data_IF_250033014757
#
_entry.id   IF_250033014757
#
_cell.length_a   1.000
_cell.length_b   1.000
_cell.length_c   1.000
_cell.angle_alpha   90.00
_cell.angle_beta   90.00
_cell.angle_gamma   90.00
#
_symmetry.space_group_name_H-M   'P 1'
#
loop_
_entity.id
_entity.type
_entity.pdbx_description
1 polymer ?
#
# COMPACT_ATOMS: atom_id res chain seq x y z
N UNK A 1 -8.13 -22.75 1.39
CA UNK A 1 -7.90 -21.58 1.19
C UNK A 1 -7.92 -21.32 0.07
N UNK A 2 -8.34 -20.81 -0.74
CA UNK A 2 -7.90 -20.35 -1.93
C UNK A 2 -7.57 -18.35 -2.04
N UNK A 3 -6.04 -18.16 -1.71
CA UNK A 3 -5.35 -17.56 -1.96
C UNK A 3 -4.46 -17.38 -2.86
N UNK A 4 -4.47 -16.45 -4.08
CA UNK A 4 -3.68 -16.04 -5.22
C UNK A 4 -2.99 -15.14 -4.48
N UNK A 5 -1.40 -15.21 -5.13
CA UNK A 5 -0.42 -14.45 -4.87
C UNK A 5 -0.04 -13.41 -6.12
N UNK A 6 -0.51 -12.50 -6.30
CA UNK A 6 -0.30 -11.89 -7.31
C UNK A 6 1.18 -10.41 -7.20
N UNK A 7 1.50 -9.72 -7.42
CA UNK A 7 2.48 -8.35 -8.07
C UNK A 7 1.34 -7.53 -7.81
N UNK A 8 1.19 -6.54 -6.97
CA UNK A 8 0.33 -5.12 -6.98
C UNK A 8 0.56 -4.29 -8.00
N UNK A 9 -0.84 -3.58 -8.59
CA UNK A 9 -0.68 -2.85 -9.78
C UNK A 9 -0.85 -1.23 -8.68
N UNK A 10 -0.08 -0.18 -9.29
CA UNK A 10 -0.44 1.29 -8.52
C UNK A 10 -1.92 1.23 -8.48
N UNK A 11 -2.78 1.28 -9.38
CA UNK A 11 -4.42 1.40 -9.04
C UNK A 11 -4.69 0.38 -7.99
N UNK A 12 -3.86 -0.04 -7.41
CA UNK A 12 -4.49 -1.02 -5.99
C UNK A 12 -3.90 -0.61 -4.90
N UNK A 13 -3.55 0.60 -4.74
CA UNK A 13 -2.70 1.20 -3.84
C UNK A 13 -3.51 1.63 -2.55
N UNK A 14 -4.32 2.56 -3.40
CA UNK A 14 -5.42 3.05 -1.95
C UNK A 14 -6.19 1.83 -1.55
N UNK A 15 -6.45 0.51 -2.35
CA UNK A 15 -7.53 -0.68 -1.34
C UNK A 15 -5.96 -1.37 -0.35
N UNK A 16 -4.50 -1.02 -0.84
CA UNK A 16 -3.83 -1.77 -0.19
C UNK A 16 -3.64 -1.18 1.24
N UNK A 17 -3.43 1.10 1.16
CA UNK A 17 -3.76 1.10 2.10
C UNK A 17 -4.69 1.46 3.33
N UNK A 18 -5.73 1.55 2.97
CA UNK A 18 -7.31 0.69 3.60
C UNK A 18 -7.43 -0.63 4.15
N UNK A 19 -6.55 -1.51 3.38
CA UNK A 19 -6.48 -2.86 4.10
C UNK A 19 -4.98 -2.83 5.49
N UNK A 20 -4.18 -2.46 5.46
CA UNK A 20 -2.96 -2.25 6.53
C UNK A 20 -3.72 -1.07 7.38
N UNK A 21 -3.96 0.30 6.82
CA UNK A 21 -4.80 0.81 7.90
C UNK A 21 -5.89 0.26 8.90
N UNK A 22 -6.66 -0.47 8.43
CA UNK A 22 -7.83 -1.39 9.25
C UNK A 22 -7.43 -2.50 9.81
N UNK A 23 -6.21 -2.86 9.35
CA UNK A 23 -5.59 -3.91 10.22
C UNK A 23 -4.90 -3.79 11.68
N UNK A 24 -4.10 -2.16 11.09
CA UNK A 24 -3.44 -1.20 12.17
C UNK A 24 -4.79 -0.52 13.05
N UNK A 25 -5.44 0.24 12.76
CA UNK A 25 -6.03 0.90 13.59
C UNK A 25 -6.15 0.88 15.21
N UNK A 26 -6.65 -0.27 15.74
CA UNK A 26 -6.75 -0.57 16.64
C UNK A 26 -5.54 -1.44 17.95
N UNK A 27 -4.70 -1.53 16.83
CA UNK A 27 -3.62 -2.68 17.53
C UNK A 27 -3.00 -1.73 19.13
N UNK A 28 -2.51 -2.43 19.95
CA UNK A 28 -2.21 -1.84 20.93
C UNK A 28 -0.36 -1.72 20.90
N UNK A 29 0.51 -2.24 20.00
CA UNK A 29 2.01 -1.94 19.73
C UNK A 29 2.10 -1.78 18.30
N UNK A 30 1.25 -0.67 17.87
CA UNK A 30 1.33 -0.04 16.52
C UNK A 30 1.31 2.00 17.00
N UNK A 31 2.17 2.10 15.99
CA UNK A 31 1.85 3.76 15.74
C UNK A 31 1.33 4.41 14.65
N UNK A 32 0.20 3.43 14.31
CA UNK A 32 -1.07 3.71 13.15
C UNK A 32 -0.35 4.47 12.26
N UNK A 33 0.81 4.15 11.61
CA UNK A 33 1.67 4.73 10.27
C UNK A 33 1.81 3.64 9.53
N UNK A 34 1.62 2.56 9.83
CA UNK A 34 2.22 1.57 8.60
C UNK A 34 1.29 1.71 7.14
N UNK A 35 0.22 2.06 7.35
CA UNK A 35 -0.43 2.29 5.88
C UNK A 35 0.27 3.40 5.19
N UNK A 36 0.93 4.47 6.20
CA UNK A 36 1.65 5.71 5.30
C UNK A 36 3.19 4.83 4.66
N UNK A 37 4.00 3.67 5.08
CA UNK A 37 5.16 3.39 4.16
C UNK A 37 4.43 2.40 3.21
N UNK A 38 3.05 2.24 2.50
CA UNK A 38 2.23 1.45 1.23
C UNK A 38 3.15 2.77 0.04
N UNK A 39 3.82 1.90 -0.78
CA UNK A 39 4.40 2.52 -1.90
C UNK A 39 3.68 3.57 -2.69
N UNK A 40 2.74 4.54 -2.57
CA UNK A 40 2.43 5.23 -3.71
C UNK A 40 3.32 6.43 -4.02
N UNK A 41 4.12 7.17 -3.20
CA UNK A 41 4.89 8.28 -3.61
C UNK A 41 6.07 7.87 -4.12
N UNK A 42 6.85 6.39 -3.80
CA UNK A 42 7.96 5.73 -5.14
C UNK A 42 8.06 5.04 -6.16
N UNK A 43 6.88 4.73 -6.18
CA UNK A 43 6.43 4.01 -7.61
C UNK A 43 5.75 5.22 -8.61
N UNK A 44 4.87 5.59 -8.14
CA UNK A 44 4.24 6.90 -8.74
C UNK A 44 4.91 7.82 -9.40
N UNK A 45 5.98 8.02 -8.42
CA UNK A 45 7.31 9.25 -9.08
C UNK A 45 8.16 8.47 -10.02
N UNK A 46 8.47 7.11 -10.13
CA UNK A 46 8.71 6.44 -11.17
C UNK A 46 7.64 6.74 -12.33
N UNK A 47 6.33 5.99 -12.32
CA UNK A 47 5.93 6.16 -13.75
C UNK A 47 5.74 6.85 -13.98
N UNK A 48 5.73 8.29 -13.33
CA UNK A 48 5.67 9.55 -14.30
C UNK A 48 6.86 10.22 -14.86
N UNK A 49 8.21 9.17 -14.46
CA UNK A 49 9.61 10.00 -14.96
C UNK A 49 9.89 8.97 -15.82
N UNK A 50 8.97 8.03 -16.58
CA UNK A 50 9.53 6.92 -17.65
C UNK A 50 8.96 7.21 -18.86
N UNK A 51 8.13 8.86 -19.08
CA UNK A 51 7.72 9.77 -20.14
C UNK A 51 8.91 10.66 -20.37
N UNK A 52 9.83 10.28 -20.38
CA UNK A 52 11.09 11.05 -21.32
C UNK A 52 11.92 10.01 -22.00
#
# INVERSE_FOLDING_TARGET
>A
MDILIKQELTEEYNKTEEVVKSAFLNEEYSDKKEHFDVPEEFFMALELTEDY
#
